data_IF_684577553379
#
_entry.id   IF_684577553379
#
_cell.length_a   1.000
_cell.length_b   1.000
_cell.length_c   1.000
_cell.angle_alpha   90.00
_cell.angle_beta   90.00
_cell.angle_gamma   90.00
#
_symmetry.space_group_name_H-M   'P 1'
#
loop_
_entity.id
_entity.type
_entity.pdbx_description
1 polymer ?
#
# COMPACT_ATOMS: atom_id res chain seq x y z
N UNK A 1 64.00 -10.84 -14.09
CA UNK A 1 63.50 -10.88 -15.20
C UNK A 1 62.06 -11.29 -14.69
N UNK A 2 60.95 -10.53 -15.30
CA UNK A 2 59.57 -10.82 -15.17
C UNK A 2 58.61 -11.82 -15.76
N UNK A 3 58.22 -12.77 -15.36
CA UNK A 3 57.01 -13.42 -15.73
C UNK A 3 56.16 -13.75 -14.64
N UNK A 4 55.29 -13.18 -14.10
CA UNK A 4 54.32 -13.64 -13.67
C UNK A 4 52.92 -12.83 -14.45
N UNK A 5 51.70 -13.53 -14.67
CA UNK A 5 50.19 -12.83 -14.54
C UNK A 5 49.54 -13.71 -15.93
N UNK A 6 49.23 -14.80 -15.78
CA UNK A 6 47.89 -15.59 -16.42
C UNK A 6 47.71 -14.14 -16.79
N UNK A 7 47.05 -12.99 -17.95
CA UNK A 7 45.59 -12.26 -17.86
C UNK A 7 44.94 -12.92 -18.71
N UNK A 8 44.06 -13.89 -18.05
CA UNK A 8 42.37 -14.10 -18.62
C UNK A 8 41.66 -13.17 -18.86
N UNK A 9 41.49 -12.40 -20.01
CA UNK A 9 40.63 -11.46 -19.80
C UNK A 9 39.78 -12.15 -20.39
N UNK A 10 38.75 -13.22 -19.72
CA UNK A 10 37.33 -13.30 -19.74
C UNK A 10 36.35 -12.69 -19.49
N UNK A 11 36.25 -11.83 -19.07
CA UNK A 11 35.00 -11.33 -18.68
C UNK A 11 34.49 -10.36 -19.95
N UNK A 12 33.37 -10.94 -20.56
CA UNK A 12 32.80 -10.35 -21.78
C UNK A 12 32.07 -11.30 -22.55
N UNK A 13 31.57 -12.32 -21.97
CA UNK A 13 29.93 -12.87 -22.62
C UNK A 13 29.00 -12.41 -21.80
N UNK A 14 28.38 -11.05 -21.59
CA UNK A 14 27.27 -11.20 -20.93
C UNK A 14 26.31 -11.69 -21.90
N UNK A 15 26.57 -13.36 -21.56
CA UNK A 15 25.21 -14.31 -22.35
C UNK A 15 23.82 -13.39 -21.62
N UNK A 16 23.29 -12.14 -22.65
CA UNK A 16 21.95 -11.70 -22.36
C UNK A 16 21.05 -12.78 -22.85
N UNK A 17 20.95 -13.73 -21.79
CA UNK A 17 19.35 -14.44 -21.77
C UNK A 17 18.49 -13.51 -21.54
N UNK A 18 17.19 -13.60 -21.94
CA UNK A 18 16.22 -12.79 -21.23
C UNK A 18 15.96 -13.31 -19.78
N UNK A 19 14.89 -12.67 -19.64
CA UNK A 19 14.33 -12.98 -18.11
C UNK A 19 14.35 -14.72 -18.22
N UNK A 20 14.28 -15.18 -16.77
CA UNK A 20 13.94 -16.44 -16.82
C UNK A 20 12.50 -16.82 -16.68
N UNK A 21 11.86 -18.04 -16.70
CA UNK A 21 10.51 -18.23 -16.75
C UNK A 21 9.96 -17.96 -15.08
N UNK A 22 10.87 -18.09 -14.07
CA UNK A 22 10.77 -18.05 -12.89
C UNK A 22 10.43 -16.54 -12.11
N UNK A 23 11.37 -15.83 -13.18
CA UNK A 23 11.68 -14.22 -12.85
C UNK A 23 10.31 -13.94 -13.24
N UNK A 24 9.48 -14.31 -14.33
CA UNK A 24 8.26 -13.59 -15.06
C UNK A 24 7.21 -14.29 -14.41
N UNK A 25 7.21 -15.08 -13.63
CA UNK A 25 6.63 -15.85 -12.94
C UNK A 25 6.33 -15.25 -11.33
N UNK A 26 7.19 -14.96 -10.58
CA UNK A 26 7.18 -14.06 -9.58
C UNK A 26 6.87 -12.34 -9.87
N UNK A 27 7.09 -11.90 -11.25
CA UNK A 27 6.55 -10.82 -11.52
C UNK A 27 5.43 -10.62 -11.81
N UNK A 28 4.60 -11.89 -12.16
CA UNK A 28 3.07 -12.18 -12.47
C UNK A 28 2.54 -12.04 -11.02
N UNK A 29 2.98 -12.69 -10.01
CA UNK A 29 2.59 -13.35 -8.62
C UNK A 29 2.28 -11.51 -7.94
N UNK A 30 3.58 -10.89 -7.94
CA UNK A 30 3.60 -9.42 -7.40
C UNK A 30 2.70 -8.33 -7.77
N UNK A 31 2.56 -8.21 -9.22
CA UNK A 31 1.11 -7.76 -9.76
C UNK A 31 0.01 -8.07 -9.53
N UNK A 32 -0.34 -9.36 -9.28
CA UNK A 32 -1.43 -9.92 -8.86
C UNK A 32 -2.01 -9.59 -7.13
N UNK A 33 -1.08 -9.35 -6.29
CA UNK A 33 -0.64 -9.08 -5.06
C UNK A 33 -0.69 -7.64 -5.03
N UNK A 34 -0.03 -6.77 -5.56
CA UNK A 34 0.28 -5.67 -5.96
C UNK A 34 -1.35 -4.99 -6.20
N UNK A 35 -2.15 -5.58 -7.57
CA UNK A 35 -3.30 -4.84 -7.76
C UNK A 35 -4.32 -5.02 -6.47
N UNK A 36 -4.41 -6.46 -5.84
CA UNK A 36 -5.48 -6.71 -4.99
C UNK A 36 -5.14 -5.69 -3.61
N UNK A 37 -3.73 -5.63 -3.34
CA UNK A 37 -3.54 -4.63 -2.00
C UNK A 37 -4.04 -3.42 -2.43
N UNK A 38 -3.86 -2.73 -3.69
CA UNK A 38 -4.29 -0.91 -4.55
C UNK A 38 -5.54 -0.85 -4.45
N UNK A 39 -6.38 -2.57 -4.76
CA UNK A 39 -8.03 -2.35 -4.44
C UNK A 39 -8.46 -2.30 -2.84
N UNK A 40 -7.81 -2.63 -2.10
CA UNK A 40 -8.43 -3.03 -0.74
C UNK A 40 -7.88 -1.55 -0.15
N UNK A 41 -6.68 -0.94 -0.32
CA UNK A 41 -6.97 0.66 -0.43
C UNK A 41 -7.66 1.38 -0.48
N UNK A 42 -7.57 1.30 -1.83
CA UNK A 42 -9.17 2.37 -2.79
C UNK A 42 -10.18 2.40 -1.74
N UNK A 43 -10.79 1.23 -1.38
CA UNK A 43 -12.00 1.05 -0.79
C UNK A 43 -12.02 1.76 0.56
N UNK A 44 -10.85 1.49 1.53
CA UNK A 44 -10.80 1.64 2.60
C UNK A 44 -10.28 2.86 2.94
N UNK A 45 -9.97 3.86 2.08
CA UNK A 45 -10.11 5.53 1.75
C UNK A 45 -11.15 5.92 1.44
N UNK A 46 -12.15 4.99 0.45
CA UNK A 46 -13.14 5.58 0.25
C UNK A 46 -14.02 5.47 1.44
N UNK A 47 -14.28 3.80 1.80
CA UNK A 47 -15.26 3.49 3.65
C UNK A 47 -14.88 5.04 4.11
N UNK A 48 -13.70 5.13 5.04
CA UNK A 48 -13.17 6.26 5.15
C UNK A 48 -13.76 7.72 5.28
N UNK A 49 -13.53 8.08 3.82
CA UNK A 49 -13.87 9.64 3.40
C UNK A 49 -15.85 9.41 3.65
N UNK A 50 -16.44 8.05 3.03
CA UNK A 50 -17.78 8.24 3.75
C UNK A 50 -18.25 8.54 5.42
N UNK A 51 -17.35 7.92 5.71
CA UNK A 51 -17.59 8.16 7.15
C UNK A 51 -17.45 9.62 8.19
N UNK A 52 -16.11 9.98 7.30
CA UNK A 52 -15.97 11.13 7.97
C UNK A 52 -17.14 12.58 7.36
N UNK A 53 -17.49 12.19 6.26
CA UNK A 53 -18.89 13.11 5.40
C UNK A 53 -19.99 13.05 6.59
N UNK A 54 -20.39 11.46 6.55
CA UNK A 54 -21.94 11.44 7.48
C UNK A 54 -21.00 11.86 8.88
N UNK A 55 -19.91 12.01 9.45
CA UNK A 55 -19.97 12.64 11.17
C UNK A 55 -20.66 14.28 10.74
N UNK A 56 -19.59 14.49 9.68
CA UNK A 56 -19.65 16.54 9.44
C UNK A 56 -21.54 16.39 9.36
N UNK A 57 -22.41 15.63 9.10
CA UNK A 57 -23.53 15.56 8.22
C UNK A 57 -24.55 15.74 9.46
N UNK A 58 -24.04 14.49 10.71
CA UNK A 58 -24.47 14.50 11.79
C UNK A 58 -24.20 15.74 12.49
N UNK A 59 -23.57 16.24 12.65
CA UNK A 59 -23.17 17.46 13.13
C UNK A 59 -23.95 19.14 13.15
N UNK A 60 -23.83 19.05 11.98
CA UNK A 60 -24.52 20.05 10.93
C UNK A 60 -26.18 19.83 11.49
N UNK A 61 -26.51 18.77 11.27
CA UNK A 61 -28.70 18.17 11.58
C UNK A 61 -28.29 18.55 12.96
N UNK A 62 -27.39 18.23 13.75
CA UNK A 62 -27.46 18.89 15.38
C UNK A 62 -27.72 20.19 15.82
N UNK A 63 -27.22 20.69 14.50
CA UNK A 63 -26.53 22.26 14.99
C UNK A 63 -25.57 22.29 16.14
N UNK A 64 -24.80 21.39 16.20
CA UNK A 64 -23.54 21.17 17.23
C UNK A 64 -22.28 20.95 16.39
N UNK A 65 -21.50 22.13 16.74
CA UNK A 65 -19.90 22.03 16.31
C UNK A 65 -18.40 21.14 17.46
N UNK A 66 -19.34 20.41 18.39
CA UNK A 66 -18.54 20.36 19.38
C UNK A 66 -18.01 18.75 18.97
N UNK A 67 -16.79 18.29 19.50
CA UNK A 67 -16.20 17.13 18.81
C UNK A 67 -16.76 15.84 19.93
N UNK A 68 -17.08 15.43 19.06
CA UNK A 68 -17.89 13.43 19.58
C UNK A 68 -16.60 12.90 20.21
N UNK A 69 -16.60 13.09 21.87
CA UNK A 69 -15.59 12.23 22.66
C UNK A 69 -15.78 10.54 22.27
N UNK A 70 -14.87 10.55 22.09
CA UNK A 70 -14.65 8.70 22.16
C UNK A 70 -13.08 7.81 23.09
N UNK A 71 -13.51 6.91 23.42
CA UNK A 71 -12.54 6.18 23.81
C UNK A 71 -11.70 5.14 22.92
N UNK A 72 -10.31 5.61 22.07
CA UNK A 72 -10.28 4.79 20.83
C UNK A 72 -9.08 4.12 21.38
N UNK A 73 -8.89 2.72 21.00
CA UNK A 73 -7.24 2.31 21.38
C UNK A 73 -6.96 2.65 22.67
N UNK A 74 -7.66 2.30 23.93
CA UNK A 74 -7.45 2.90 25.27
C UNK A 74 -7.24 3.74 25.76
N UNK A 75 -7.47 5.04 24.83
CA UNK A 75 -6.96 6.44 25.02
C UNK A 75 -8.17 7.15 24.63
N UNK A 76 -8.20 8.10 25.47
CA UNK A 76 -9.31 9.47 25.09
C UNK A 76 -9.13 10.54 24.19
N UNK A 77 -10.22 10.55 22.85
CA UNK A 77 -9.88 11.02 21.90
C UNK A 77 -11.23 11.53 21.72
N UNK A 78 -11.27 12.31 19.91
CA UNK A 78 -12.84 12.43 19.27
C UNK A 78 -12.56 11.63 18.29
N UNK A 79 -13.94 11.59 17.81
CA UNK A 79 -14.20 10.98 16.70
C UNK A 79 -13.73 11.47 15.46
N UNK A 80 -13.38 13.00 14.79
CA UNK A 80 -12.89 13.84 14.12
C UNK A 80 -11.69 13.69 13.84
N UNK A 81 -10.88 13.84 14.83
CA UNK A 81 -9.57 13.53 15.27
C UNK A 81 -9.02 11.98 15.15
N UNK A 82 -9.60 11.23 15.80
CA UNK A 82 -9.50 9.66 15.20
C UNK A 82 -9.35 9.22 13.70
N UNK A 83 -10.91 9.59 13.08
CA UNK A 83 -10.77 9.45 11.51
C UNK A 83 -9.75 10.48 10.99
N UNK A 84 -9.19 11.69 11.09
CA UNK A 84 -8.32 12.40 10.63
C UNK A 84 -7.02 11.77 10.64
N UNK A 85 -6.35 11.30 12.20
CA UNK A 85 -5.34 10.62 12.43
C UNK A 85 -5.56 8.89 11.00
N UNK A 86 -6.22 8.82 11.15
CA UNK A 86 -6.44 7.24 10.37
C UNK A 86 -6.57 7.94 8.62
N UNK A 87 -6.81 8.68 8.62
CA UNK A 87 -6.93 9.56 7.04
C UNK A 87 -5.17 9.51 6.35
N UNK A 88 -4.48 10.26 7.79
CA UNK A 88 -3.20 10.54 7.45
C UNK A 88 -2.25 9.68 7.54
N UNK A 89 -2.66 8.23 8.21
CA UNK A 89 -2.38 6.82 7.67
C UNK A 89 -2.25 6.48 6.86
N UNK A 90 -3.48 6.64 6.41
CA UNK A 90 -4.00 6.02 4.84
C UNK A 90 -3.53 6.88 3.82
N UNK A 91 -2.61 7.96 3.91
CA UNK A 91 -2.65 8.95 2.94
C UNK A 91 -1.29 9.06 2.62
N UNK A 92 -0.59 8.99 3.68
CA UNK A 92 0.90 8.21 3.65
C UNK A 92 1.05 7.26 3.13
N UNK A 93 0.81 6.21 3.40
CA UNK A 93 0.62 4.88 2.85
C UNK A 93 0.26 5.02 1.14
N UNK A 94 -0.89 6.01 0.87
CA UNK A 94 -0.85 5.70 -1.11
C UNK A 94 -0.14 6.40 -1.19
N UNK A 95 0.48 7.64 -1.06
CA UNK A 95 1.85 8.06 -1.50
C UNK A 95 3.27 7.51 -1.49
N UNK A 96 3.63 6.48 -0.91
CA UNK A 96 4.35 5.61 -0.94
C UNK A 96 4.19 5.01 -1.94
N UNK A 97 3.04 4.06 -1.82
CA UNK A 97 2.64 3.25 -2.72
C UNK A 97 2.90 3.41 -4.27
N UNK A 98 2.37 4.74 -4.63
CA UNK A 98 2.15 5.39 -5.67
C UNK A 98 3.43 5.37 -6.19
N UNK A 99 4.97 6.06 -5.45
CA UNK A 99 5.97 5.80 -6.27
C UNK A 99 6.77 4.06 -6.30
N UNK A 100 6.64 3.19 -5.53
CA UNK A 100 6.69 1.95 -5.61
C UNK A 100 6.12 1.48 -6.79
N UNK A 101 4.47 1.98 -7.40
CA UNK A 101 3.53 1.55 -8.34
C UNK A 101 4.56 1.68 -9.56
N UNK A 102 5.51 2.84 -9.70
CA UNK A 102 6.66 3.31 -10.96
C UNK A 102 7.35 1.93 -10.97
N UNK A 103 7.62 1.71 -10.00
CA UNK A 103 9.08 0.50 -9.70
C UNK A 103 8.20 -0.56 -10.36
N UNK A 104 7.17 -0.95 -9.68
CA UNK A 104 6.44 -2.71 -10.46
C UNK A 104 6.27 -2.11 -12.18
N UNK A 105 6.02 -1.24 -12.34
CA UNK A 105 6.04 -0.52 -13.77
C UNK A 105 7.54 -0.79 -14.89
N UNK A 106 8.13 -0.05 -14.01
CA UNK A 106 9.52 -0.65 -14.14
C UNK A 106 9.91 -2.04 -14.63
N UNK A 107 10.05 -2.62 -13.66
CA UNK A 107 10.28 -4.26 -13.59
C UNK A 107 9.11 -4.66 -14.40
N UNK A 108 7.87 -4.78 -14.62
CA UNK A 108 6.89 -5.28 -15.89
C UNK A 108 7.56 -4.79 -17.22
N UNK A 109 8.33 -3.26 -17.75
CA UNK A 109 8.64 -2.92 -18.97
C UNK A 109 10.04 -3.46 -19.24
N UNK A 110 11.17 -3.83 -17.90
CA UNK A 110 12.39 -4.23 -18.16
C UNK A 110 12.07 -5.88 -18.30
N UNK A 111 10.91 -6.49 -17.68
CA UNK A 111 11.10 -7.56 -18.12
C UNK A 111 10.66 -8.04 -20.11
N UNK A 112 9.15 -6.97 -19.97
CA UNK A 112 8.65 -7.19 -21.44
C UNK A 112 9.86 -7.14 -22.59
N UNK A 113 10.59 -6.09 -22.53
CA UNK A 113 11.94 -5.81 -23.25
C UNK A 113 13.47 -6.93 -23.39
N UNK A 114 13.16 -7.52 -22.31
CA UNK A 114 14.16 -8.83 -22.20
C UNK A 114 15.81 -8.25 -21.52
N UNK A 115 14.88 -6.84 -20.51
CA UNK A 115 16.22 -6.38 -19.98
C UNK A 115 16.29 -6.42 -18.60
N UNK A 116 16.27 -7.46 -18.72
CA UNK A 116 16.09 -7.92 -16.65
C UNK A 116 17.73 -7.69 -16.05
N UNK A 117 17.77 -7.11 -15.18
CA UNK A 117 19.37 -6.70 -14.09
C UNK A 117 19.51 -7.50 -12.44
N UNK A 118 20.25 -7.23 -12.04
CA UNK A 118 20.50 -7.84 -10.83
C UNK A 118 19.85 -6.76 -9.75
N UNK A 119 19.74 -5.49 -10.33
CA UNK A 119 18.76 -4.34 -9.56
C UNK A 119 17.31 -4.60 -9.60
N UNK A 120 17.01 -5.32 -10.95
CA UNK A 120 15.51 -5.66 -11.38
C UNK A 120 15.07 -6.48 -9.72
N UNK A 121 16.21 -7.99 -9.82
CA UNK A 121 15.82 -9.02 -8.90
C UNK A 121 15.88 -8.42 -7.49
N UNK A 122 16.80 -7.44 -7.20
CA UNK A 122 16.70 -6.59 -5.87
C UNK A 122 15.19 -6.38 -5.57
N UNK A 123 14.97 -5.29 -6.31
CA UNK A 123 13.30 -4.41 -6.37
C UNK A 123 12.15 -5.51 -6.49
N UNK A 124 12.50 -7.00 -7.27
CA UNK A 124 10.93 -7.35 -7.29
C UNK A 124 10.76 -8.29 -5.57
N UNK A 125 12.49 -8.36 -4.71
CA UNK A 125 12.54 -9.03 -3.97
C UNK A 125 11.51 -7.89 -2.84
N UNK A 126 12.25 -6.82 -2.77
CA UNK A 126 11.79 -5.59 -1.86
C UNK A 126 10.31 -5.18 -1.97
N UNK A 127 9.83 -5.35 -3.29
CA UNK A 127 8.36 -4.88 -3.49
C UNK A 127 7.44 -5.98 -2.98
N UNK A 128 8.07 -7.16 -2.89
CA UNK A 128 7.24 -8.56 -2.53
C UNK A 128 7.33 -8.42 -1.11
N UNK A 129 8.52 -8.55 -0.58
CA UNK A 129 8.15 -8.00 0.71
C UNK A 129 7.46 -6.83 1.01
N UNK A 130 7.37 -5.67 0.84
CA UNK A 130 6.42 -4.98 1.02
C UNK A 130 5.20 -4.72 0.84
N UNK A 131 4.42 -5.88 -0.40
CA UNK A 131 3.38 -6.11 -0.35
C UNK A 131 2.74 -6.58 0.63
N UNK A 132 3.63 -7.83 1.58
CA UNK A 132 3.23 -8.79 2.47
C UNK A 132 3.12 -7.59 3.83
N UNK A 133 4.25 -6.71 4.03
CA UNK A 133 4.13 -5.82 5.15
C UNK A 133 2.99 -5.18 5.57
N UNK A 134 2.62 -4.62 4.35
CA UNK A 134 1.34 -3.22 3.65
C UNK A 134 -0.02 -4.33 4.16
N UNK A 135 -0.22 -5.18 3.74
CA UNK A 135 -1.60 -6.23 3.91
C UNK A 135 -1.42 -6.44 5.26
N UNK A 136 -0.94 -6.35 6.39
CA UNK A 136 -0.79 -6.09 7.19
C UNK A 136 -1.44 -5.18 8.10
N UNK A 137 -0.87 -3.80 7.76
CA UNK A 137 -1.24 -2.28 7.79
C UNK A 137 -2.81 -2.57 7.54
N UNK A 138 -3.16 -2.68 6.16
CA UNK A 138 -4.51 -2.30 5.72
C UNK A 138 -5.79 -3.11 6.93
N UNK A 139 -5.07 -4.50 7.11
CA UNK A 139 -6.39 -5.00 8.15
C UNK A 139 -6.25 -4.53 9.09
N UNK A 140 -5.13 -4.37 9.83
CA UNK A 140 -5.07 -3.13 10.72
C UNK A 140 -6.07 -1.90 10.75
N UNK A 141 -6.17 -0.93 9.67
CA UNK A 141 -6.45 0.30 9.35
C UNK A 141 -8.06 0.03 9.13
N UNK A 142 -8.50 -1.49 8.78
CA UNK A 142 -10.09 -1.89 8.79
C UNK A 142 -10.30 -2.13 10.18
N UNK A 143 -9.42 -2.48 10.40
CA UNK A 143 -10.30 -2.97 11.88
C UNK A 143 -10.30 -1.76 12.74
N UNK A 144 -9.60 -0.65 12.67
CA UNK A 144 -9.84 0.83 13.39
C UNK A 144 -10.97 1.13 12.96
N UNK A 145 -10.98 1.03 11.85
CA UNK A 145 -12.27 2.09 10.70
C UNK A 145 -13.61 1.37 11.42
N UNK A 146 -13.48 0.06 11.41
CA UNK A 146 -14.90 -1.02 12.28
C UNK A 146 -14.72 0.05 13.51
N UNK A 147 -13.78 -0.31 14.70
CA UNK A 147 -13.95 0.26 16.10
C UNK A 147 -14.49 1.93 16.01
N UNK A 148 -13.98 2.75 15.19
CA UNK A 148 -14.44 3.76 14.86
C UNK A 148 -15.85 4.45 14.57
N UNK A 149 -16.29 3.33 13.55
CA UNK A 149 -17.60 3.95 13.12
C UNK A 149 -18.84 3.27 14.40
N UNK A 150 -18.51 2.15 15.38
CA UNK A 150 -19.16 1.74 16.53
C UNK A 150 -19.17 3.06 17.59
N UNK A 151 -17.76 3.38 18.10
CA UNK A 151 -17.47 4.09 18.98
C UNK A 151 -18.31 6.13 18.44
N UNK A 152 -18.16 6.18 17.09
CA UNK A 152 -18.86 7.51 16.97
C UNK A 152 -20.11 7.30 16.95
N UNK A 153 -20.72 6.19 16.92
CA UNK A 153 -22.28 5.81 16.19
C UNK A 153 -22.76 6.57 15.13
N UNK A 154 -21.64 5.90 14.02
CA UNK A 154 -22.01 6.61 12.54
C UNK A 154 -22.22 4.88 12.47
N UNK A 155 -23.14 4.60 12.46
CA UNK A 155 -23.46 3.08 11.72
C UNK A 155 -24.20 3.79 10.29
N UNK A 156 -24.25 3.03 9.41
CA UNK A 156 -24.96 3.50 8.02
C UNK A 156 -26.20 2.38 8.33
N UNK A 157 -27.15 3.24 9.21
CA UNK A 157 -28.69 2.76 9.51
C UNK A 157 -28.86 3.70 7.97
N UNK A 158 -29.23 2.62 6.88
CA UNK A 158 -30.24 2.86 6.33
C UNK A 158 -31.45 3.35 6.70
N UNK A 159 -31.69 4.61 7.35
CA UNK A 159 -33.24 5.34 7.40
C UNK A 159 -33.48 5.90 5.95
N UNK A 160 -34.26 5.40 5.87
CA UNK A 160 -35.48 5.52 5.05
C UNK A 160 -35.27 6.07 3.32
N UNK A 161 -35.71 4.84 2.50
CA UNK A 161 -37.37 4.65 2.11
C UNK A 161 -37.59 3.38 1.68
#
# INVERSE_FOLDING_TARGET
MKNYMFVLVLFGLIVSCGPSDRQEEKLKDLIAEWKNTSEKVADLSEQLGNQMYLLETKKEENGTTEMIPIRFQGEESNCETAYKTLREDIDEFIAVWKENSLKVDQLTNNMAIGKWTVEDDENLKALDLEVKERDVDIEQWLNQLEELKENCGINTDSSNS
#
